data_IF_284504311744
#
_entry.id   IF_284504311744
#
_cell.length_a   1.000
_cell.length_b   1.000
_cell.length_c   1.000
_cell.angle_alpha   90.00
_cell.angle_beta   90.00
_cell.angle_gamma   90.00
#
_symmetry.space_group_name_H-M   'P 1'
#
loop_
_entity.id
_entity.type
_entity.pdbx_description
1 polymer ?
#
# COMPACT_ATOMS: atom_id res chain seq x y z
N UNK A 1 -14.71 -1.39 26.82
CA UNK A 1 -14.42 -0.24 26.75
C UNK A 1 -15.62 1.11 26.37
N UNK A 2 -16.60 0.38 25.70
CA UNK A 2 -17.69 1.52 25.75
C UNK A 2 -18.71 1.80 27.36
N UNK A 3 -18.22 1.11 27.65
CA UNK A 3 -18.72 1.14 29.12
C UNK A 3 -17.57 2.64 30.18
N UNK A 4 -16.96 3.05 29.44
CA UNK A 4 -15.86 3.93 29.23
C UNK A 4 -16.27 5.37 29.07
N UNK A 5 -17.60 5.02 28.23
CA UNK A 5 -17.81 6.75 27.29
C UNK A 5 -16.75 6.56 25.98
N UNK A 6 -16.29 5.74 25.37
CA UNK A 6 -15.75 6.04 23.99
C UNK A 6 -16.12 6.66 22.88
N UNK A 7 -15.98 7.56 22.15
CA UNK A 7 -16.94 8.08 21.16
C UNK A 7 -16.09 6.82 19.71
N UNK A 8 -14.95 6.93 19.78
CA UNK A 8 -13.77 6.41 18.63
C UNK A 8 -13.24 5.46 19.28
N UNK A 9 -12.81 3.94 18.64
CA UNK A 9 -11.85 3.24 18.43
C UNK A 9 -10.88 3.35 17.53
N UNK A 10 -9.76 3.41 17.60
CA UNK A 10 -8.74 3.34 16.67
C UNK A 10 -8.10 2.04 16.56
N UNK A 11 -8.47 0.76 15.83
CA UNK A 11 -8.09 -0.34 15.63
C UNK A 11 -6.81 -0.90 14.60
N UNK A 12 -6.36 -1.39 15.25
CA UNK A 12 -4.97 -1.97 14.29
C UNK A 12 -4.96 -3.86 14.92
N UNK A 13 -4.55 -4.69 14.03
CA UNK A 13 -4.71 -5.73 14.14
C UNK A 13 -4.40 -6.77 13.14
N UNK A 14 -3.73 -7.66 13.60
CA UNK A 14 -2.84 -8.76 12.66
C UNK A 14 -4.33 -9.52 11.89
N UNK A 15 -5.16 -9.81 12.44
CA UNK A 15 -5.68 -10.37 11.38
C UNK A 15 -6.94 -9.72 10.77
N UNK A 16 -7.02 -10.03 9.46
CA UNK A 16 -7.86 -9.66 8.54
C UNK A 16 -9.38 -9.72 9.17
N UNK A 17 -9.92 -8.41 8.66
CA UNK A 17 -11.55 -8.08 9.00
C UNK A 17 -11.65 -7.88 10.58
N UNK A 18 -10.61 -7.98 11.27
CA UNK A 18 -10.69 -6.94 12.99
C UNK A 18 -11.73 -5.97 13.11
N UNK A 19 -11.25 -4.98 12.07
CA UNK A 19 -11.67 -3.42 12.55
C UNK A 19 -13.23 -3.19 12.00
N UNK A 20 -13.26 -4.04 10.93
CA UNK A 20 -15.01 -3.97 10.42
C UNK A 20 -15.99 -5.06 11.55
N UNK A 21 -14.89 -6.01 11.83
CA UNK A 21 -16.21 -6.92 12.96
C UNK A 21 -16.17 -6.15 14.17
N UNK A 22 -15.74 -5.58 14.69
CA UNK A 22 -15.79 -4.57 16.11
C UNK A 22 -16.66 -3.52 15.71
N UNK A 23 -16.39 -3.02 14.34
CA UNK A 23 -17.13 -1.75 13.96
C UNK A 23 -19.17 -2.11 13.88
N UNK A 24 -19.12 -3.88 13.62
CA UNK A 24 -20.27 -4.08 13.60
C UNK A 24 -21.15 -4.33 15.11
N UNK A 25 -20.24 -4.74 16.44
CA UNK A 25 -20.48 -4.92 17.24
C UNK A 25 -20.66 -3.73 18.13
N UNK A 26 -19.91 -2.81 18.23
CA UNK A 26 -20.24 -1.47 18.98
C UNK A 26 -21.37 -0.99 18.99
N UNK A 27 -21.74 -0.37 19.64
CA UNK A 27 -23.21 0.81 19.16
C UNK A 27 -22.78 1.73 18.66
N UNK A 28 -24.24 1.67 17.92
CA UNK A 28 -24.12 2.81 16.67
C UNK A 28 -23.65 4.21 16.90
N UNK A 29 -23.44 4.99 18.33
CA UNK A 29 -22.75 5.98 18.00
C UNK A 29 -21.44 6.23 18.34
N UNK A 30 -20.67 4.95 18.67
CA UNK A 30 -18.97 4.95 18.99
C UNK A 30 -18.20 4.49 16.78
N UNK A 31 -17.53 5.10 16.85
CA UNK A 31 -16.68 5.71 15.50
C UNK A 31 -15.46 4.55 15.36
N UNK A 32 -15.71 3.59 14.37
CA UNK A 32 -14.36 3.01 14.42
C UNK A 32 -13.37 3.27 13.08
N UNK A 33 -12.01 3.43 13.74
CA UNK A 33 -10.74 4.20 12.67
C UNK A 33 -10.20 2.33 12.49
N UNK A 34 -9.81 2.28 11.11
CA UNK A 34 -9.42 0.62 10.81
C UNK A 34 -7.65 1.56 10.30
N UNK A 35 -6.84 1.23 11.46
CA UNK A 35 -5.49 1.65 11.20
C UNK A 35 -4.15 0.49 11.06
N UNK A 36 -4.84 -0.38 10.28
CA UNK A 36 -4.31 -1.79 10.11
C UNK A 36 -4.99 -2.89 10.17
N UNK A 37 -5.66 -3.62 8.92
CA UNK A 37 -6.06 -4.85 8.85
C UNK A 37 -5.65 -6.18 8.20
N UNK A 38 -4.74 -6.92 8.92
CA UNK A 38 -4.27 -7.98 8.81
C UNK A 38 -2.82 -7.88 7.61
N UNK A 39 -3.61 -8.35 6.08
CA UNK A 39 -2.86 -8.24 5.20
C UNK A 39 -3.97 -7.47 4.26
N UNK A 40 -5.22 -7.11 4.43
CA UNK A 40 -6.14 -6.59 3.79
C UNK A 40 -5.80 -5.14 3.42
N UNK A 41 -5.89 -4.48 4.77
CA UNK A 41 -6.30 -2.89 4.36
C UNK A 41 -5.35 -2.05 5.36
N UNK A 42 -4.71 -0.96 4.87
CA UNK A 42 -4.22 0.25 5.80
C UNK A 42 -4.67 1.60 5.61
N UNK A 43 -6.32 1.97 5.69
CA UNK A 43 -6.52 2.97 5.04
C UNK A 43 -6.01 4.22 5.57
N UNK A 44 -5.92 4.59 6.92
CA UNK A 44 -5.21 5.78 7.37
C UNK A 44 -3.87 5.90 6.70
N UNK A 45 -3.14 4.86 6.30
CA UNK A 45 -1.75 5.00 5.50
C UNK A 45 -1.59 5.70 4.26
N UNK A 46 -2.69 4.80 3.66
CA UNK A 46 -3.12 4.96 2.38
C UNK A 46 -3.90 6.85 2.39
N UNK A 47 -4.37 7.17 3.13
CA UNK A 47 -4.99 8.68 3.11
C UNK A 47 -4.08 9.82 3.88
N UNK A 48 -2.82 9.26 4.36
CA UNK A 48 -1.83 9.87 4.61
C UNK A 48 -1.04 9.95 3.29
N UNK A 49 -0.53 9.43 2.54
CA UNK A 49 0.41 9.32 1.62
C UNK A 49 -0.27 10.10 0.02
N UNK A 50 -1.53 9.74 0.37
CA UNK A 50 -2.74 10.64 -0.33
C UNK A 50 -2.90 12.19 -0.46
N UNK A 51 -2.43 12.38 1.09
CA UNK A 51 -2.55 13.99 1.60
C UNK A 51 -1.63 14.61 1.56
N UNK A 52 -0.27 13.76 0.97
CA UNK A 52 1.17 14.07 0.80
C UNK A 52 1.40 14.47 -0.38
N UNK A 53 0.79 13.67 -1.32
CA UNK A 53 0.41 13.97 -2.60
C UNK A 53 -0.10 14.78 -3.32
N UNK A 54 -0.96 15.05 -2.66
CA UNK A 54 -1.57 16.04 -2.95
C UNK A 54 -0.97 17.47 -2.84
N UNK A 55 -0.48 17.85 -1.63
CA UNK A 55 0.40 18.57 -0.93
C UNK A 55 1.40 19.14 -2.11
N UNK A 56 2.30 18.44 -2.56
CA UNK A 56 3.15 18.53 -3.54
C UNK A 56 3.03 18.78 -4.75
N UNK A 57 2.41 17.93 -5.49
CA UNK A 57 1.51 18.00 -6.54
C UNK A 57 0.01 18.06 -6.75
N UNK A 58 -0.51 19.19 -6.12
CA UNK A 58 -1.76 20.07 -6.47
C UNK A 58 -3.04 19.30 -6.66
N UNK A 59 -2.73 17.78 -7.02
CA UNK A 59 -4.00 16.63 -7.64
C UNK A 59 -3.55 15.66 -7.54
N UNK A 60 -4.27 14.66 -8.39
CA UNK A 60 -3.83 12.96 -9.17
C UNK A 60 -4.12 13.13 -10.48
N UNK A 61 -5.27 13.94 -11.01
CA UNK A 61 -5.18 14.33 -12.46
C UNK A 61 -4.05 13.86 -13.12
N UNK A 62 -3.82 13.13 -14.31
CA UNK A 62 -2.59 13.11 -14.80
C UNK A 62 -0.86 12.68 -14.21
N UNK A 63 -1.35 12.05 -13.32
CA UNK A 63 0.28 11.36 -12.16
C UNK A 63 0.70 9.84 -12.74
N UNK A 64 1.10 9.56 -12.83
CA UNK A 64 1.52 8.47 -12.68
C UNK A 64 2.70 7.98 -11.53
N UNK A 65 2.09 7.18 -10.92
CA UNK A 65 2.64 6.61 -9.33
C UNK A 65 3.21 5.39 -9.63
N UNK A 66 4.41 5.24 -9.15
CA UNK A 66 5.19 3.75 -9.11
C UNK A 66 4.96 3.48 -7.20
N UNK A 67 4.46 2.24 -7.03
CA UNK A 67 4.68 1.78 -5.63
C UNK A 67 5.90 0.35 -6.14
N UNK A 68 7.07 0.57 -5.17
CA UNK A 68 8.29 -0.40 -5.03
C UNK A 68 8.10 -1.10 -4.45
N UNK A 69 8.34 -2.49 -4.62
CA UNK A 69 8.99 -3.41 -3.57
C UNK A 69 7.91 -4.63 -3.36
N UNK A 70 7.83 -5.05 -2.11
CA UNK A 70 6.84 -6.33 -1.53
C UNK A 70 5.56 -5.62 -1.48
N UNK A 71 5.14 -5.69 -2.94
CA UNK A 71 3.60 -5.51 -2.86
C UNK A 71 2.72 -6.54 -2.49
N UNK A 72 3.10 -8.03 -2.73
CA UNK A 72 2.52 -9.39 -2.45
C UNK A 72 1.74 -9.55 -1.04
N UNK A 73 2.43 -8.86 0.02
CA UNK A 73 2.36 -8.94 1.56
C UNK A 73 1.94 -7.25 2.00
N UNK A 74 2.01 -6.62 1.27
CA UNK A 74 1.60 -5.29 1.70
C UNK A 74 0.35 -4.70 1.65
N UNK A 75 -0.15 -4.74 2.88
CA UNK A 75 -1.42 -3.96 3.11
C UNK A 75 -1.55 -2.27 2.90
N UNK A 76 -0.46 -1.88 2.65
CA UNK A 76 -0.07 -0.51 2.35
C UNK A 76 -0.40 -0.23 0.82
N UNK A 77 0.09 -1.29 -0.03
CA UNK A 77 0.23 -0.96 -1.27
C UNK A 77 -1.19 -0.90 -1.79
N UNK A 78 -2.31 -2.26 -1.40
CA UNK A 78 -3.74 -2.27 -1.85
C UNK A 78 -4.55 -1.29 -1.38
N UNK A 79 -4.29 -0.62 -0.58
CA UNK A 79 -4.94 0.57 -0.04
C UNK A 79 -4.70 2.12 -0.82
N UNK A 80 -3.45 1.96 -1.33
CA UNK A 80 -2.47 3.03 -1.76
C UNK A 80 -3.30 2.86 -3.33
N UNK A 81 -3.18 1.66 -4.20
CA UNK A 81 -4.08 1.04 -5.60
C UNK A 81 -5.36 1.78 -5.35
N UNK A 82 -6.44 1.43 -4.49
CA UNK A 82 -7.48 1.33 -4.69
C UNK A 82 -7.65 3.40 -4.60
N UNK A 83 -7.15 3.97 -3.40
CA UNK A 83 -7.12 5.38 -3.10
C UNK A 83 -6.42 6.24 -4.70
N UNK A 84 -5.68 6.03 -4.68
CA UNK A 84 -5.13 6.33 -6.46
C UNK A 84 -5.82 6.32 -7.50
N UNK A 85 -6.73 5.03 -7.70
CA UNK A 85 -7.24 4.76 -8.52
C UNK A 85 -8.84 5.55 -8.24
N UNK A 86 -9.25 5.64 -7.69
CA UNK A 86 -10.31 6.43 -6.81
C UNK A 86 -10.22 7.70 -6.92
N UNK A 87 -9.16 8.57 -6.76
CA UNK A 87 -8.62 9.18 -6.65
C UNK A 87 -8.24 10.41 -8.66
N UNK A 88 -8.28 9.34 -8.87
CA UNK A 88 -8.34 9.34 -10.51
C UNK A 88 -6.57 10.01 -10.82
N UNK A 89 -5.76 9.33 -10.71
CA UNK A 89 -4.38 8.76 -11.05
C UNK A 89 -4.54 8.55 -12.33
N UNK A 90 -3.80 9.04 -13.54
CA UNK A 90 -3.61 8.62 -14.84
C UNK A 90 -3.05 6.77 -14.92
N UNK A 91 -2.28 6.75 -14.15
CA UNK A 91 -1.35 5.35 -13.86
C UNK A 91 -0.87 4.99 -12.61
N UNK A 92 -1.49 4.03 -12.33
CA UNK A 92 -0.38 2.87 -10.92
C UNK A 92 0.26 1.92 -11.58
N UNK A 93 1.59 1.93 -11.01
CA UNK A 93 2.38 0.67 -11.58
C UNK A 93 2.82 0.03 -10.30
N UNK A 94 2.82 -1.19 -10.20
CA UNK A 94 3.56 -1.97 -9.22
C UNK A 94 4.60 -2.21 -10.15
N UNK A 95 5.60 -2.54 -8.67
CA UNK A 95 7.49 -2.76 -9.78
C UNK A 95 7.61 -3.89 -8.34
N UNK A 96 8.48 -4.49 -8.79
CA UNK A 96 9.02 -5.51 -7.85
C UNK A 96 9.37 -7.02 -9.06
N UNK A 97 10.05 -7.88 -7.99
CA UNK A 97 10.39 -9.03 -8.25
C UNK A 97 9.06 -10.20 -8.74
N UNK A 98 8.45 -11.04 -9.78
CA UNK A 98 7.36 -11.55 -9.99
C UNK A 98 6.78 -12.15 -8.96
N UNK A 99 7.81 -12.90 -7.96
CA UNK A 99 7.37 -13.50 -6.64
C UNK A 99 6.70 -12.64 -5.23
N UNK A 100 7.22 -11.55 -5.29
CA UNK A 100 6.31 -10.33 -4.73
C UNK A 100 5.10 -9.49 -5.21
N UNK A 101 4.99 -9.83 -6.37
CA UNK A 101 3.15 -9.35 -7.30
C UNK A 101 2.52 -10.13 -7.04
N UNK A 102 1.50 -9.60 -7.38
CA UNK A 102 -0.20 -10.25 -7.14
C UNK A 102 -0.35 -10.28 -8.68
N UNK A 103 -1.00 -12.04 -8.41
CA UNK A 103 -1.50 -12.67 -10.05
C UNK A 103 -2.73 -11.62 -10.37
N UNK A 104 -3.31 -11.18 -9.49
CA UNK A 104 -4.43 -10.30 -10.28
C UNK A 104 -4.34 -8.43 -10.08
N UNK A 105 -3.09 -7.73 -10.21
CA UNK A 105 -2.47 -6.61 -10.02
C UNK A 105 -3.55 -5.50 -11.06
N UNK A 106 -3.64 -6.37 -12.16
CA UNK A 106 -4.73 -5.56 -13.37
C UNK A 106 -6.37 -5.22 -12.96
N UNK A 107 -6.70 -6.33 -12.09
CA UNK A 107 -8.17 -6.28 -12.21
C UNK A 107 -7.62 -5.39 -10.93
N UNK A 108 -6.84 -5.09 -9.95
CA UNK A 108 -6.64 -3.72 -9.19
C UNK A 108 -7.07 -2.45 -9.48
N UNK A 109 -6.52 -2.10 -10.84
CA UNK A 109 -6.51 -1.44 -11.74
C UNK A 109 -4.79 -0.88 -11.91
N UNK A 110 -3.67 -1.72 -12.03
CA UNK A 110 -2.85 -1.17 -11.99
C UNK A 110 -1.81 -1.75 -12.72
N UNK A 111 -0.66 -1.77 -13.38
CA UNK A 111 0.14 -2.36 -14.27
C UNK A 111 1.39 -2.47 -13.37
N UNK A 112 1.63 -4.03 -14.00
CA UNK A 112 3.26 -4.42 -13.37
C UNK A 112 4.35 -4.36 -14.29
N UNK A 113 5.40 -3.81 -13.75
CA UNK A 113 6.92 -3.99 -13.78
C UNK A 113 7.77 -5.03 -12.98
N UNK A 114 8.86 -5.96 -13.88
CA UNK A 114 9.37 -6.58 -13.14
C UNK A 114 10.92 -5.86 -13.70
N UNK A 115 10.95 -5.07 -14.36
CA UNK A 115 12.38 -4.05 -14.41
C UNK A 115 11.55 -2.61 -13.73
N UNK A 116 13.11 -2.53 -12.72
CA UNK A 116 12.90 -0.63 -12.24
C UNK A 116 13.04 0.39 -13.43
N UNK A 117 13.90 -0.07 -13.99
CA UNK A 117 14.42 1.43 -14.79
C UNK A 117 13.07 1.59 -16.03
N UNK A 118 12.59 0.25 -16.33
CA UNK A 118 11.09 1.10 -17.26
C UNK A 118 9.98 1.17 -16.25
N UNK A 119 9.57 0.94 -15.55
CA UNK A 119 8.52 1.16 -14.45
C UNK A 119 8.34 2.42 -14.18
N UNK A 120 9.96 3.01 -13.84
CA UNK A 120 10.16 4.28 -13.16
C UNK A 120 10.17 5.28 -14.24
N UNK A 121 10.05 4.96 -15.55
CA UNK A 121 10.32 6.35 -16.53
C UNK A 121 9.18 6.89 -16.78
N UNK A 122 9.05 8.14 -16.62
CA UNK A 122 8.54 9.34 -17.09
C UNK A 122 7.06 8.73 -15.40
N UNK A 123 7.62 8.63 -14.24
CA UNK A 123 6.74 8.48 -12.95
C UNK A 123 6.94 10.08 -12.03
N UNK A 124 5.78 10.41 -11.69
CA UNK A 124 5.60 11.93 -11.10
C UNK A 124 5.84 11.49 -9.32
N UNK A 125 5.75 10.05 -8.85
CA UNK A 125 5.23 10.10 -7.66
C UNK A 125 5.99 8.45 -7.64
N UNK A 126 6.82 8.32 -6.67
CA UNK A 126 7.81 6.61 -6.10
C UNK A 126 7.63 6.53 -4.48
N UNK A 127 6.84 5.81 -4.69
CA UNK A 127 6.28 5.26 -2.75
C UNK A 127 7.31 3.71 -3.03
N UNK A 128 7.96 4.22 -2.01
CA UNK A 128 9.18 3.02 -1.59
C UNK A 128 8.53 1.86 -0.31
N UNK A 129 8.04 0.72 -0.79
CA UNK A 129 7.62 -0.28 0.26
C UNK A 129 8.64 -1.25 0.67
N UNK A 130 9.28 -1.10 2.12
CA UNK A 130 10.01 -1.95 3.15
C UNK A 130 9.99 -3.78 2.75
N UNK A 131 10.07 -4.32 2.84
CA UNK A 131 9.89 -5.57 2.78
C UNK A 131 9.61 -6.05 4.25
N UNK A 132 8.28 -6.88 4.36
CA UNK A 132 7.50 -7.86 5.19
C UNK A 132 8.14 -8.88 5.22
N UNK A 133 9.24 -8.72 5.80
CA UNK A 133 10.07 -10.36 6.49
C UNK A 133 9.23 -11.33 7.43
N UNK A 134 8.68 -10.83 8.00
CA UNK A 134 8.04 -11.42 9.05
C UNK A 134 6.30 -11.52 8.36
N UNK A 135 5.61 -11.67 7.15
CA UNK A 135 4.85 -12.32 6.53
C UNK A 135 5.27 -13.10 5.02
N UNK A 136 6.79 -13.37 4.82
CA UNK A 136 7.15 -14.09 4.16
C UNK A 136 7.78 -15.43 4.23
N UNK A 137 7.21 -16.09 3.73
CA UNK A 137 7.95 -17.53 3.46
C UNK A 137 9.10 -17.54 3.02
N UNK A 138 10.21 -18.36 3.82
CA UNK A 138 12.06 -17.86 3.02
C UNK A 138 12.06 -17.96 2.11
N UNK A 139 11.20 -18.60 1.14
CA UNK A 139 11.63 -19.03 -0.64
C UNK A 139 11.21 -18.35 -1.57
N UNK A 140 10.89 -16.94 -0.78
CA UNK A 140 10.37 -15.69 -2.32
C UNK A 140 11.30 -14.80 -2.17
N UNK A 141 12.62 -14.49 -1.78
CA UNK A 141 13.29 -13.84 -1.77
C UNK A 141 15.08 -14.40 -2.43
N UNK A 142 15.48 -14.37 -2.65
CA UNK A 142 16.88 -14.62 -3.08
C UNK A 142 17.94 -14.37 -2.44
N UNK A 143 17.78 -13.06 -2.27
CA UNK A 143 18.35 -12.33 -1.05
C UNK A 143 18.09 -11.03 -0.90
N UNK A 144 18.11 -10.44 0.54
CA UNK A 144 18.11 -8.80 0.74
C UNK A 144 19.07 -7.95 -0.28
N UNK A 145 20.74 -8.21 -0.18
CA UNK A 145 21.26 -7.89 -1.30
C UNK A 145 20.90 -7.62 -2.50
N UNK A 146 20.33 -8.45 -3.16
CA UNK A 146 19.61 -8.78 -4.66
C UNK A 146 18.80 -7.76 -4.51
N UNK A 147 17.85 -7.90 -4.11
CA UNK A 147 16.23 -7.08 -3.90
C UNK A 147 16.72 -6.11 -4.08
N UNK A 148 17.86 -5.23 -2.84
CA UNK A 148 18.25 -3.76 -2.88
C UNK A 148 19.09 -3.01 -4.08
N UNK A 149 19.80 -4.44 -4.59
CA UNK A 149 20.26 -4.08 -5.70
C UNK A 149 19.01 -3.75 -7.17
N UNK A 150 18.31 -4.62 -7.24
CA UNK A 150 17.54 -4.47 -8.27
C UNK A 150 16.61 -3.46 -7.64
N UNK A 151 15.88 -3.25 -6.79
CA UNK A 151 14.76 -2.49 -6.36
C UNK A 151 14.92 -1.86 -5.48
N UNK A 152 16.38 -1.39 -4.66
CA UNK A 152 16.41 0.05 -4.09
C UNK A 152 16.69 1.00 -4.43
N UNK A 153 16.09 1.96 -4.42
CA UNK A 153 16.28 3.11 -5.01
C UNK A 153 17.13 3.86 -4.44
N UNK A 154 18.25 4.69 -5.72
CA UNK A 154 19.38 4.95 -5.15
C UNK A 154 19.77 6.69 -6.03
N UNK A 155 20.64 7.09 -5.82
CA UNK A 155 20.77 8.90 -6.61
C UNK A 155 20.95 7.69 -8.45
N UNK A 156 21.02 6.75 -8.52
CA UNK A 156 21.94 6.48 -10.49
C UNK A 156 20.05 5.77 -10.68
N UNK A 157 18.74 5.78 -10.04
CA UNK A 157 17.71 5.19 -10.47
C UNK A 157 16.60 6.82 -10.30
N UNK A 158 16.94 7.86 -9.73
CA UNK A 158 16.71 8.46 -10.02
C UNK A 158 16.64 9.57 -11.06
#
# INVERSE_FOLDING_TARGET
LEAMAADMFVVRHQDSGAPFFIANEVTPNVAVINAGDGRHAHPTQAMLDMYTIRHYKGGFAGLKVAIVGDILHSRVARSQVHALNTLGAEEVRLIGPKTLLPVDAEALGATVFTDMAQGLKEVDVVIMLRLQKERMDSALLPSEGEFFRLYGLNNDKL
#
